data_IF_462259281309
#
_entry.id   IF_462259281309
#
_cell.length_a   1.000
_cell.length_b   1.000
_cell.length_c   1.000
_cell.angle_alpha   90.00
_cell.angle_beta   90.00
_cell.angle_gamma   90.00
#
_symmetry.space_group_name_H-M   'P 1'
#
loop_
_entity.id
_entity.type
_entity.pdbx_description
1 polymer ?
#
# COMPACT_ATOMS: atom_id res chain seq x y z
N UNK A 1 25.60 45.55 12.30
CA UNK A 1 24.71 46.06 12.29
C UNK A 1 23.93 46.24 10.71
N UNK A 2 25.08 46.56 9.78
CA UNK A 2 24.88 46.17 8.43
C UNK A 2 24.25 44.69 7.84
N UNK A 3 25.35 43.52 8.64
CA UNK A 3 24.49 41.93 8.41
C UNK A 3 23.08 41.93 8.88
N UNK A 4 22.68 42.30 9.73
CA UNK A 4 20.89 42.31 10.40
C UNK A 4 20.10 43.32 9.53
N UNK A 5 20.53 44.42 8.45
CA UNK A 5 19.60 44.81 7.56
C UNK A 5 19.95 43.94 6.65
N UNK A 6 21.00 43.44 5.72
CA UNK A 6 20.66 42.64 4.83
C UNK A 6 20.42 41.13 5.16
N UNK A 7 20.46 40.81 6.33
CA UNK A 7 18.98 39.48 6.43
C UNK A 7 17.79 40.10 6.71
N UNK A 8 17.53 40.94 7.16
CA UNK A 8 16.04 41.67 6.84
C UNK A 8 15.54 41.87 5.99
N UNK A 9 16.15 42.42 4.99
CA UNK A 9 16.21 42.79 3.37
C UNK A 9 15.66 41.31 2.80
N UNK A 10 16.79 40.08 2.98
CA UNK A 10 16.51 39.02 2.35
C UNK A 10 15.55 38.42 2.61
N UNK A 11 14.60 38.29 4.28
CA UNK A 11 13.85 37.86 4.83
C UNK A 11 12.64 38.49 3.82
N UNK A 12 13.21 39.80 3.70
CA UNK A 12 11.39 40.94 3.11
C UNK A 12 11.30 40.39 1.77
N UNK A 13 12.34 39.81 0.89
CA UNK A 13 12.49 39.79 -0.45
C UNK A 13 12.08 38.15 -1.04
N UNK A 14 12.42 37.33 0.28
CA UNK A 14 11.73 36.24 0.49
C UNK A 14 10.18 36.07 0.55
N UNK A 15 9.55 36.80 1.75
CA UNK A 15 8.20 37.10 1.92
C UNK A 15 7.46 37.73 0.93
N UNK A 16 8.23 38.42 -0.39
CA UNK A 16 7.44 39.37 -0.80
C UNK A 16 7.66 38.36 -2.08
N UNK A 17 8.53 37.48 -2.72
CA UNK A 17 8.66 36.12 -3.63
C UNK A 17 7.84 35.19 -3.17
N UNK A 18 6.99 35.20 -2.10
CA UNK A 18 6.04 33.88 -2.03
C UNK A 18 4.37 34.82 -2.28
N UNK A 19 5.17 35.86 -1.82
CA UNK A 19 3.54 36.69 -2.04
C UNK A 19 3.01 37.05 -3.71
N UNK A 20 4.41 36.79 -4.96
CA UNK A 20 3.75 36.77 -5.79
C UNK A 20 3.62 35.25 -6.67
N UNK A 21 3.63 34.15 -5.93
CA UNK A 21 2.71 33.47 -6.46
C UNK A 21 1.42 32.66 -5.79
N UNK A 22 1.11 34.36 -5.58
CA UNK A 22 -0.89 33.80 -5.17
C UNK A 22 -1.59 32.70 -6.37
N UNK A 23 -1.20 31.93 -5.80
CA UNK A 23 -1.95 30.56 -6.65
C UNK A 23 -3.92 30.73 -6.99
N UNK A 24 -4.12 31.45 -8.04
CA UNK A 24 -5.40 31.44 -8.23
C UNK A 24 -6.31 30.59 -7.69
N UNK A 25 -7.30 30.74 -6.94
CA UNK A 25 -7.91 29.56 -6.50
C UNK A 25 -8.86 28.68 -7.32
N UNK A 26 -9.07 27.52 -7.75
CA UNK A 26 -9.38 26.94 -8.40
C UNK A 26 -10.93 27.12 -8.66
N UNK A 27 -11.93 26.92 -9.57
CA UNK A 27 -12.72 26.81 -9.97
C UNK A 27 -13.85 26.12 -9.01
N UNK A 28 -15.27 26.21 -8.47
CA UNK A 28 -15.56 25.45 -7.59
C UNK A 28 -16.14 24.12 -8.86
N UNK A 29 -15.95 24.61 -10.13
CA UNK A 29 -16.11 22.97 -10.65
C UNK A 29 -14.87 22.45 -10.71
N UNK A 30 -14.28 22.83 -11.26
CA UNK A 30 -12.57 22.71 -11.12
C UNK A 30 -12.35 21.75 -10.23
N UNK A 31 -12.45 22.36 -8.66
CA UNK A 31 -12.48 21.22 -7.53
C UNK A 31 -13.03 19.94 -7.48
N UNK A 32 -14.62 20.18 -7.77
CA UNK A 32 -15.85 19.36 -7.63
C UNK A 32 -15.05 18.09 -8.77
N UNK A 33 -14.68 18.20 -10.30
CA UNK A 33 -14.37 17.48 -11.39
C UNK A 33 -12.97 16.66 -10.15
N UNK A 34 -11.94 17.75 -9.69
CA UNK A 34 -10.65 17.17 -9.44
C UNK A 34 -10.99 16.30 -8.49
N UNK A 35 -12.06 16.26 -6.97
CA UNK A 35 -12.23 15.41 -5.74
C UNK A 35 -13.32 14.06 -6.48
N UNK A 36 -13.97 14.43 -7.84
CA UNK A 36 -14.95 13.28 -7.89
C UNK A 36 -13.69 12.06 -8.93
N UNK A 37 -12.92 12.96 -9.35
CA UNK A 37 -12.00 12.12 -10.58
C UNK A 37 -10.55 11.08 -9.02
N UNK A 38 -10.74 11.67 -7.88
CA UNK A 38 -9.42 11.03 -7.29
C UNK A 38 -10.57 10.19 -6.15
N UNK A 39 -11.65 10.00 -6.19
CA UNK A 39 -12.70 9.38 -5.63
C UNK A 39 -12.93 7.99 -6.59
N UNK A 40 -12.40 7.90 -7.53
CA UNK A 40 -12.97 7.20 -8.71
C UNK A 40 -11.40 6.71 -8.67
N UNK A 41 -10.64 7.23 -8.32
CA UNK A 41 -9.46 6.66 -8.67
C UNK A 41 -8.44 6.07 -7.57
N UNK A 42 -9.17 6.18 -6.03
CA UNK A 42 -9.38 5.46 -5.09
C UNK A 42 -10.01 3.80 -5.27
N UNK A 43 -11.45 3.90 -5.22
CA UNK A 43 -12.04 3.23 -5.47
C UNK A 43 -11.75 2.04 -6.24
N UNK A 44 -10.91 2.19 -7.82
CA UNK A 44 -10.65 0.73 -8.99
C UNK A 44 -9.42 0.35 -8.39
N UNK A 45 -8.25 0.91 -7.42
CA UNK A 45 -7.25 -0.06 -6.65
C UNK A 45 -8.27 -1.20 -5.78
N UNK A 46 -9.03 -0.67 -5.15
CA UNK A 46 -9.26 -1.19 -4.13
C UNK A 46 -10.11 -2.74 -4.69
N UNK A 47 -11.19 -2.35 -5.81
CA UNK A 47 -12.21 -3.07 -6.09
C UNK A 47 -11.39 -4.23 -7.43
N UNK A 48 -10.20 -3.81 -7.95
CA UNK A 48 -9.50 -4.70 -8.92
C UNK A 48 -8.42 -5.64 -8.03
N UNK A 49 -7.90 -4.66 -6.92
CA UNK A 49 -6.92 -5.45 -5.96
C UNK A 49 -8.02 -6.54 -5.12
N UNK A 50 -9.07 -6.11 -4.59
CA UNK A 50 -9.87 -7.02 -3.63
C UNK A 50 -9.78 -8.66 -4.38
N UNK A 51 -10.69 -8.15 -6.22
CA UNK A 51 -10.94 -9.74 -6.80
C UNK A 51 -8.95 -10.37 -7.42
N UNK A 52 -8.80 -9.74 -7.41
CA UNK A 52 -7.15 -10.41 -7.77
C UNK A 52 -6.34 -11.06 -6.33
N UNK A 53 -6.46 -10.29 -5.47
CA UNK A 53 -6.07 -10.87 -3.83
C UNK A 53 -6.80 -12.49 -3.95
N UNK A 54 -8.00 -12.24 -4.25
CA UNK A 54 -8.50 -13.56 -4.30
C UNK A 54 -8.02 -14.61 -5.66
N UNK A 55 -7.83 -13.93 -6.47
CA UNK A 55 -7.38 -15.15 -7.67
C UNK A 55 -5.93 -15.45 -6.94
N UNK A 56 -5.04 -15.06 -6.34
CA UNK A 56 -3.90 -15.51 -5.87
C UNK A 56 -3.88 -15.79 -4.70
N UNK A 57 -4.92 -16.17 -3.80
CA UNK A 57 -4.79 -17.12 -2.74
C UNK A 57 -5.47 -18.13 -3.25
N UNK A 58 -6.09 -18.56 -3.81
CA UNK A 58 -6.44 -19.85 -5.01
C UNK A 58 -5.38 -20.36 -5.42
N UNK A 59 -4.60 -19.77 -6.28
CA UNK A 59 -3.41 -19.84 -6.90
C UNK A 59 -2.11 -20.75 -5.76
N UNK A 60 -2.17 -19.37 -4.65
CA UNK A 60 -0.95 -20.10 -3.84
C UNK A 60 -1.85 -21.24 -3.13
N UNK A 61 -3.07 -21.58 -2.85
CA UNK A 61 -3.35 -22.63 -2.00
C UNK A 61 -3.28 -24.23 -2.90
N UNK A 62 -3.26 -23.66 -4.11
CA UNK A 62 -2.71 -24.86 -5.27
C UNK A 62 -1.12 -24.95 -5.34
N UNK A 63 -0.34 -24.09 -5.18
CA UNK A 63 1.26 -23.87 -5.24
C UNK A 63 1.35 -24.34 -4.27
N UNK A 64 0.90 -25.18 -2.97
CA UNK A 64 1.32 -24.93 -1.50
C UNK A 64 2.28 -24.11 -0.54
N UNK A 65 2.80 -22.96 -1.10
CA UNK A 65 3.76 -22.34 -0.94
C UNK A 65 2.89 -21.50 0.12
N UNK A 66 3.63 -21.25 1.54
CA UNK A 66 3.26 -20.36 2.41
C UNK A 66 3.22 -19.03 2.16
N UNK A 67 2.28 -18.17 2.36
CA UNK A 67 1.86 -16.93 2.09
C UNK A 67 2.43 -16.21 3.24
N UNK A 68 4.08 -14.69 3.27
CA UNK A 68 4.00 -14.07 4.05
C UNK A 68 2.80 -13.22 4.26
N UNK A 69 2.19 -13.53 5.65
CA UNK A 69 1.18 -13.24 6.31
C UNK A 69 1.40 -12.11 7.27
N UNK A 70 1.06 -11.16 7.83
CA UNK A 70 0.80 -10.01 8.76
C UNK A 70 0.52 -10.64 9.88
N UNK A 71 1.09 -10.67 11.06
CA UNK A 71 0.72 -11.30 12.07
C UNK A 71 0.20 -10.28 13.33
N UNK A 72 -0.03 -10.49 14.41
CA UNK A 72 -0.91 -9.19 15.35
C UNK A 72 -0.11 -8.49 15.80
N UNK A 73 1.67 -9.33 15.85
CA UNK A 73 2.40 -8.64 16.29
C UNK A 73 2.92 -7.29 15.40
N UNK A 74 2.96 -7.69 13.90
CA UNK A 74 3.56 -6.70 13.04
C UNK A 74 2.54 -6.15 12.63
N UNK A 75 0.84 -6.12 12.95
CA UNK A 75 -0.09 -5.46 12.76
C UNK A 75 0.21 -4.30 13.98
N UNK A 76 0.24 -4.73 15.21
CA UNK A 76 0.33 -3.43 16.28
C UNK A 76 1.81 -2.73 16.24
N UNK A 77 2.80 -3.26 15.64
CA UNK A 77 4.18 -2.54 15.13
C UNK A 77 4.12 -1.63 13.88
N UNK A 78 2.77 -1.63 13.53
CA UNK A 78 3.21 -1.11 12.31
C UNK A 78 3.03 0.68 12.06
N UNK A 79 2.19 1.01 13.13
CA UNK A 79 1.91 2.35 12.96
C UNK A 79 3.57 2.88 13.98
N UNK A 80 4.59 2.47 14.78
CA UNK A 80 5.39 2.64 15.38
C UNK A 80 6.38 2.93 14.34
N UNK A 81 6.40 1.48 13.44
CA UNK A 81 7.93 1.62 12.11
C UNK A 81 7.37 2.62 11.49
N UNK A 82 6.45 2.96 11.07
CA UNK A 82 5.65 4.15 10.21
C UNK A 82 6.22 5.48 10.53
N UNK A 83 6.01 5.82 12.18
CA UNK A 83 6.17 6.68 12.99
C UNK A 83 8.07 6.87 13.09
N UNK A 84 8.32 5.87 13.38
CA UNK A 84 9.89 6.03 12.99
C UNK A 84 10.55 6.24 11.88
N UNK A 85 10.03 5.78 10.75
CA UNK A 85 10.33 5.53 9.49
C UNK A 85 10.02 7.12 8.93
N UNK A 86 8.95 7.95 9.43
CA UNK A 86 8.25 9.04 8.84
C UNK A 86 9.19 10.12 9.54
N UNK A 87 9.44 10.32 10.92
CA UNK A 87 10.41 11.12 11.28
C UNK A 87 11.75 10.94 11.02
N UNK A 88 12.30 9.96 10.63
CA UNK A 88 13.31 9.20 10.08
C UNK A 88 13.92 10.10 8.74
N UNK A 89 13.08 10.04 8.00
CA UNK A 89 12.68 11.13 6.78
C UNK A 89 12.79 12.77 6.91
N UNK A 90 11.58 12.63 8.11
CA UNK A 90 11.70 14.57 8.57
C UNK A 90 13.39 14.58 8.53
N UNK A 91 13.87 14.28 9.76
CA UNK A 91 15.33 14.48 10.03
C UNK A 91 16.61 14.07 8.63
N UNK A 92 16.11 13.36 7.61
CA UNK A 92 16.92 13.34 6.65
C UNK A 92 16.80 14.74 5.67
N UNK A 93 15.60 14.81 5.40
CA UNK A 93 14.91 16.18 4.81
C UNK A 93 15.88 17.79 5.68
N UNK A 94 16.36 17.63 6.72
CA UNK A 94 16.40 18.86 7.54
C UNK A 94 18.08 18.43 7.08
N UNK A 95 18.43 17.66 7.15
CA UNK A 95 20.36 17.25 6.99
C UNK A 95 20.76 17.34 5.94
N UNK A 96 20.16 16.73 4.96
CA UNK A 96 20.52 16.86 3.49
C UNK A 96 19.70 17.69 2.52
N UNK A 97 20.09 18.08 1.39
CA UNK A 97 19.76 18.70 0.32
C UNK A 97 18.34 18.19 -0.16
N UNK A 98 17.38 18.79 -0.57
CA UNK A 98 15.90 18.10 -0.79
C UNK A 98 16.25 17.13 -2.32
N UNK A 99 16.89 17.94 -3.03
CA UNK A 99 17.11 17.48 -4.43
C UNK A 99 18.17 16.48 -4.70
N UNK A 100 19.16 15.86 -3.66
CA UNK A 100 19.51 14.26 -3.98
C UNK A 100 18.55 13.39 -3.31
N UNK A 101 17.93 13.95 -2.30
CA UNK A 101 16.58 12.98 -1.74
C UNK A 101 15.50 12.68 -2.56
N UNK A 102 15.04 13.56 -3.21
CA UNK A 102 14.18 13.34 -4.26
C UNK A 102 14.87 12.86 -5.66
N UNK A 103 15.78 12.98 -5.91
CA UNK A 103 16.61 12.05 -7.04
C UNK A 103 16.33 10.74 -6.89
N UNK A 104 16.83 10.25 -5.28
CA UNK A 104 17.09 8.93 -5.16
C UNK A 104 16.44 8.06 -4.76
N UNK A 105 14.73 9.24 -4.17
CA UNK A 105 13.87 8.55 -4.06
C UNK A 105 13.04 8.63 -5.31
N UNK A 106 13.41 9.21 -6.27
CA UNK A 106 12.64 9.13 -7.72
C UNK A 106 12.72 7.56 -8.41
N UNK A 107 14.33 7.53 -8.31
CA UNK A 107 15.30 6.35 -9.01
C UNK A 107 14.61 5.45 -8.41
N UNK A 108 14.37 4.84 -6.80
CA UNK A 108 13.46 3.63 -5.94
C UNK A 108 12.21 3.28 -6.85
N UNK A 109 11.75 4.64 -6.65
CA UNK A 109 10.04 4.44 -6.99
C UNK A 109 10.14 4.25 -8.49
N UNK A 110 10.26 4.46 -9.35
CA UNK A 110 11.21 4.39 -10.65
C UNK A 110 10.84 2.39 -10.89
N UNK A 111 11.59 2.00 -10.12
CA UNK A 111 12.00 0.69 -10.44
C UNK A 111 11.45 -0.12 -10.12
N UNK A 112 10.56 0.26 -8.70
CA UNK A 112 9.25 -0.03 -8.11
C UNK A 112 8.20 -0.27 -8.82
N UNK A 113 7.95 1.10 -9.67
CA UNK A 113 7.32 1.61 -10.81
C UNK A 113 7.00 0.40 -11.79
N UNK A 114 8.33 0.70 -12.48
CA UNK A 114 7.71 -0.27 -13.87
C UNK A 114 7.87 -1.68 -13.43
N UNK A 115 8.33 -2.34 -12.30
CA UNK A 115 7.37 -3.64 -12.05
C UNK A 115 6.51 -3.98 -11.23
N UNK A 116 5.88 -3.07 -10.41
CA UNK A 116 4.84 -2.56 -10.25
C UNK A 116 3.43 -2.99 -11.71
N UNK A 117 3.70 -2.10 -12.67
CA UNK A 117 3.05 -1.51 -13.84
C UNK A 117 3.58 -2.65 -14.80
N UNK A 118 4.19 -3.54 -14.95
CA UNK A 118 4.87 -4.38 -15.86
C UNK A 118 3.72 -5.45 -15.11
N UNK A 119 3.25 -5.84 -13.57
CA UNK A 119 2.84 -7.06 -13.01
C UNK A 119 1.15 -6.47 -13.38
N UNK A 120 0.70 -5.57 -13.37
CA UNK A 120 -0.45 -4.85 -13.64
C UNK A 120 -0.87 -4.98 -15.13
N UNK A 121 -0.43 -4.90 -15.57
CA UNK A 121 -0.37 -4.78 -17.26
C UNK A 121 -0.15 -6.23 -17.53
N UNK A 122 0.40 -7.16 -17.21
CA UNK A 122 0.34 -8.68 -17.33
C UNK A 122 -0.78 -9.27 -17.90
N UNK A 123 -2.01 -9.28 -17.59
CA UNK A 123 -3.21 -9.68 -17.54
C UNK A 123 -3.76 -9.38 -18.48
N UNK A 124 -3.37 -7.95 -19.25
CA UNK A 124 -4.36 -6.81 -19.99
C UNK A 124 -3.47 -7.03 -21.45
N UNK A 125 -1.98 -7.34 -21.33
CA UNK A 125 -1.34 -7.61 -22.39
C UNK A 125 -1.55 -9.02 -22.91
N UNK A 126 -1.70 -9.65 -22.35
CA UNK A 126 -2.09 -11.24 -22.51
C UNK A 126 -3.46 -11.32 -23.50
N UNK A 127 -4.46 -10.20 -23.09
CA UNK A 127 -5.88 -10.47 -23.93
C UNK A 127 -5.44 -9.84 -24.96
N UNK A 128 -4.94 -8.62 -25.11
CA UNK A 128 -5.19 -7.81 -26.13
C UNK A 128 -3.60 -8.28 -27.41
N UNK A 129 -2.46 -8.60 -27.17
CA UNK A 129 -1.71 -9.10 -28.11
C UNK A 129 -1.95 -9.60 -28.60
N UNK A 130 -1.68 -9.65 -30.53
CA UNK A 130 -2.03 -10.54 -31.27
C UNK A 130 -1.38 -11.61 -31.19
N UNK A 131 -1.68 -12.68 -32.11
CA UNK A 131 -1.56 -13.83 -31.70
C UNK A 131 0.20 -13.66 -32.86
N UNK A 132 0.39 -13.14 -33.64
CA UNK A 132 1.79 -12.49 -33.72
C UNK A 132 3.06 -12.45 -32.93
N UNK A 133 3.11 -12.19 -31.42
CA UNK A 133 3.48 -12.64 -30.53
C UNK A 133 3.93 -14.44 -30.11
N UNK A 134 4.97 -15.23 -30.27
CA UNK A 134 4.21 -16.56 -29.65
C UNK A 134 4.39 -16.38 -28.25
N UNK A 135 3.64 -17.20 -27.69
CA UNK A 135 4.18 -17.61 -26.07
C UNK A 135 5.30 -18.52 -25.91
N UNK A 136 6.25 -17.82 -25.62
CA UNK A 136 7.36 -18.90 -25.22
C UNK A 136 8.25 -18.40 -24.08
N UNK A 137 7.82 -19.91 -23.26
CA UNK A 137 8.11 -18.89 -21.49
C UNK A 137 9.86 -19.61 -21.35
N UNK A 138 10.52 -18.84 -20.70
CA UNK A 138 11.54 -18.63 -20.68
C UNK A 138 11.95 -18.73 -18.74
N UNK A 139 12.79 -19.62 -18.89
CA UNK A 139 13.24 -20.34 -17.59
C UNK A 139 15.01 -19.68 -17.10
N UNK A 140 14.80 -19.03 -15.90
CA UNK A 140 16.34 -18.72 -15.68
C UNK A 140 16.54 -19.71 -14.64
N UNK A 141 17.21 -20.53 -14.28
CA UNK A 141 17.25 -21.97 -13.31
C UNK A 141 18.88 -21.27 -13.09
N UNK A 142 18.95 -20.88 -11.46
CA UNK A 142 20.57 -20.43 -10.57
C UNK A 142 20.14 -22.13 -9.72
N UNK A 143 20.95 -23.36 -10.36
CA UNK A 143 21.66 -24.17 -9.19
C UNK A 143 22.79 -23.65 -8.77
N UNK A 144 22.81 -24.14 -7.61
CA UNK A 144 23.97 -24.33 -6.47
C UNK A 144 24.53 -25.71 -5.94
N UNK A 145 25.17 -26.34 -7.03
CA UNK A 145 25.28 -27.86 -6.37
C UNK A 145 24.14 -28.47 -7.35
N UNK A 146 24.30 -30.01 -6.82
CA UNK A 146 23.37 -31.13 -8.44
C UNK A 146 21.87 -31.39 -7.35
N UNK A 147 21.25 -30.54 -6.63
CA UNK A 147 19.67 -31.10 -6.23
C UNK A 147 18.93 -30.02 -5.52
N UNK A 148 19.76 -28.11 -5.11
CA UNK A 148 18.88 -27.14 -4.67
C UNK A 148 18.70 -26.19 -6.32
N UNK A 149 17.73 -26.09 -6.43
CA UNK A 149 16.95 -24.62 -7.29
C UNK A 149 17.23 -23.70 -6.57
N UNK A 150 18.09 -22.98 -6.26
CA UNK A 150 17.84 -21.42 -5.55
C UNK A 150 17.11 -20.49 -5.94
N UNK A 151 16.98 -20.29 -7.21
CA UNK A 151 15.98 -19.40 -7.40
C UNK A 151 15.43 -20.10 -9.11
N UNK A 152 14.31 -20.65 -9.12
CA UNK A 152 13.51 -20.62 -10.52
C UNK A 152 13.03 -19.72 -10.80
N UNK A 153 13.48 -18.47 -11.68
CA UNK A 153 12.87 -17.68 -12.06
C UNK A 153 11.74 -17.78 -13.74
N UNK A 154 10.74 -18.12 -13.56
CA UNK A 154 9.77 -18.13 -14.94
C UNK A 154 9.11 -16.90 -15.68
N UNK A 155 9.47 -16.62 -16.82
CA UNK A 155 9.19 -15.09 -17.23
C UNK A 155 8.80 -15.85 -18.61
N UNK A 156 7.57 -14.76 -19.21
CA UNK A 156 7.37 -15.25 -20.62
C UNK A 156 7.38 -13.94 -21.36
N UNK A 157 7.48 -14.08 -23.10
CA UNK A 157 7.58 -13.12 -24.12
C UNK A 157 6.44 -12.11 -23.90
N UNK A 158 5.67 -12.51 -23.45
CA UNK A 158 4.46 -11.03 -22.66
C UNK A 158 5.09 -10.11 -21.62
N UNK A 159 5.73 -10.69 -20.50
CA UNK A 159 6.78 -10.70 -19.68
C UNK A 159 7.07 -8.77 -20.16
N UNK A 160 8.31 -9.19 -21.06
CA UNK A 160 9.39 -8.65 -21.62
C UNK A 160 8.22 -7.56 -22.41
N UNK A 161 7.29 -7.20 -22.92
CA UNK A 161 6.61 -6.66 -24.28
C UNK A 161 5.95 -5.66 -22.51
N UNK A 162 5.72 -6.28 -21.53
CA UNK A 162 4.86 -5.43 -20.63
C UNK A 162 6.58 -4.81 -19.79
N UNK A 163 7.34 -4.90 -19.67
CA UNK A 163 8.61 -4.61 -18.98
C UNK A 163 8.91 -3.54 -20.00
N UNK A 164 9.15 -3.42 -21.36
CA UNK A 164 9.47 -2.61 -21.77
C UNK A 164 8.22 -1.76 -22.10
N UNK A 165 6.86 -1.50 -22.16
CA UNK A 165 6.08 -0.75 -22.20
C UNK A 165 5.96 0.04 -20.70
N UNK A 166 6.01 -0.78 -19.73
CA UNK A 166 6.20 0.11 -18.07
C UNK A 166 7.59 0.73 -18.65
N UNK A 167 8.68 0.39 -18.93
CA UNK A 167 9.86 1.53 -18.81
C UNK A 167 9.80 2.33 -19.84
N UNK A 168 9.01 2.82 -20.53
CA UNK A 168 8.65 3.96 -21.72
C UNK A 168 7.94 4.96 -20.82
N UNK A 169 6.90 4.56 -19.91
CA UNK A 169 5.74 5.23 -19.35
C UNK A 169 6.85 5.92 -18.10
N UNK A 170 7.79 4.60 -17.55
CA UNK A 170 8.42 5.52 -16.52
C UNK A 170 9.94 6.32 -16.53
N UNK A 171 10.47 6.36 -17.79
CA UNK A 171 11.68 7.06 -18.63
C UNK A 171 10.64 8.58 -19.02
N UNK A 172 9.54 8.73 -19.59
CA UNK A 172 8.40 9.54 -19.70
C UNK A 172 8.29 10.81 -17.98
N UNK A 173 8.32 9.76 -17.16
CA UNK A 173 8.20 9.62 -16.04
C UNK A 173 8.88 10.31 -15.03
N UNK A 174 10.67 10.12 -15.94
CA UNK A 174 11.17 10.74 -14.85
C UNK A 174 11.58 11.98 -15.70
N UNK A 175 11.12 12.12 -16.91
CA UNK A 175 11.72 13.81 -17.36
C UNK A 175 10.98 14.65 -17.20
N UNK A 176 9.58 14.20 -17.19
CA UNK A 176 8.29 15.36 -17.24
C UNK A 176 8.10 15.83 -15.86
N UNK A 177 8.19 14.57 -15.17
CA UNK A 177 7.35 14.07 -14.02
C UNK A 177 5.69 14.50 -14.20
N UNK A 178 4.64 14.05 -14.97
CA UNK A 178 3.63 14.39 -15.46
C UNK A 178 3.12 13.79 -14.25
N UNK A 179 1.76 14.32 -13.81
CA UNK A 179 0.68 13.95 -12.79
C UNK A 179 -0.04 12.46 -13.06
N UNK A 180 -0.21 12.52 -14.38
CA UNK A 180 -0.56 11.00 -15.08
C UNK A 180 0.17 9.76 -15.67
N UNK A 181 1.39 9.86 -15.67
CA UNK A 181 2.60 9.07 -15.18
C UNK A 181 2.54 8.58 -13.99
N UNK A 182 2.23 9.70 -12.98
CA UNK A 182 2.56 9.54 -11.10
C UNK A 182 1.71 8.70 -10.97
N UNK A 183 0.06 9.39 -11.20
CA UNK A 183 -0.81 8.38 -10.94
C UNK A 183 -1.30 7.06 -11.72
N UNK A 184 -0.84 6.88 -12.80
CA UNK A 184 -0.50 5.72 -13.29
C UNK A 184 0.24 4.16 -12.30
N UNK A 185 1.56 5.35 -11.90
CA UNK A 185 2.43 4.00 -10.48
C UNK A 185 1.57 3.90 -9.66
N UNK A 186 1.15 5.31 -9.11
CA UNK A 186 0.42 5.19 -8.02
C UNK A 186 -1.03 4.24 -7.87
N UNK A 187 -1.46 4.25 -8.66
CA UNK A 187 -2.68 3.06 -9.40
C UNK A 187 -2.21 1.74 -9.64
N UNK A 188 -1.20 1.22 -9.85
CA UNK A 188 -0.26 0.09 -9.83
C UNK A 188 0.38 0.08 -8.61
N UNK A 189 0.82 0.65 -7.90
CA UNK A 189 1.06 0.48 -6.40
C UNK A 189 0.10 -0.04 -5.41
N UNK A 190 -1.22 0.72 -5.54
CA UNK A 190 -2.70 0.69 -4.65
C UNK A 190 -2.85 -0.83 -5.15
N UNK A 191 -3.07 -1.45 -6.40
CA UNK A 191 -3.67 -2.28 -6.92
C UNK A 191 -2.58 -3.74 -6.13
N UNK A 192 -1.30 -3.49 -6.79
CA UNK A 192 -0.14 -4.86 -5.85
C UNK A 192 -0.64 -4.48 -4.12
N UNK A 193 -0.34 -3.41 -3.99
CA UNK A 193 -0.41 -2.99 -2.19
C UNK A 193 -1.96 -4.09 -1.77
N UNK A 194 -2.85 -4.10 -2.43
CA UNK A 194 -4.37 -4.50 -2.03
C UNK A 194 -4.02 -6.08 -2.23
N UNK A 195 -3.28 -5.92 -3.25
CA UNK A 195 -3.32 -7.64 -3.86
C UNK A 195 -2.35 -8.91 -3.51
N UNK A 196 -0.96 -7.94 -2.79
CA UNK A 196 -0.07 -8.70 -1.86
C UNK A 196 -0.08 -8.92 -0.44
N UNK A 197 -0.32 -7.49 0.09
CA UNK A 197 -0.29 -7.68 0.91
C UNK A 197 -1.74 -8.59 2.12
N UNK A 198 -1.20 -9.66 2.48
CA UNK A 198 -2.36 -10.19 2.78
C UNK A 198 -2.50 -10.29 4.12
N UNK A 199 -3.75 -9.69 5.40
CA UNK A 199 -3.98 -10.31 6.80
C UNK A 199 -4.55 -11.77 6.20
N UNK A 200 -4.45 -11.70 7.58
CA UNK A 200 -4.52 -13.84 8.01
C UNK A 200 -6.39 -13.68 8.55
N UNK A 201 -6.13 -11.92 9.92
CA UNK A 201 -7.45 -12.47 10.09
C UNK A 201 -8.06 -11.31 10.65
N UNK A 202 -9.16 -11.10 10.70
CA UNK A 202 -9.98 -9.73 10.63
C UNK A 202 -9.73 -8.79 11.62
N UNK A 203 -9.45 -9.43 13.13
CA UNK A 203 -8.91 -9.37 14.00
C UNK A 203 -7.75 -8.29 14.24
N UNK A 204 -6.60 -8.71 13.03
CA UNK A 204 -5.43 -8.18 12.58
C UNK A 204 -5.42 -6.94 12.05
N UNK A 205 -6.48 -6.95 11.02
CA UNK A 205 -7.34 -5.88 10.37
C UNK A 205 -7.58 -4.62 11.14
N UNK A 206 -8.36 -5.04 11.84
CA UNK A 206 -8.72 -4.16 12.77
C UNK A 206 -7.81 -3.33 14.11
N UNK A 207 -7.03 -4.18 14.09
CA UNK A 207 -5.53 -3.87 15.27
C UNK A 207 -4.90 -3.08 14.61
N UNK A 208 -4.59 -2.78 13.00
CA UNK A 208 -4.03 -2.30 12.11
C UNK A 208 -4.37 -0.60 11.85
N UNK A 209 -5.88 -1.26 11.54
CA UNK A 209 -6.45 0.09 11.16
C UNK A 209 -7.19 1.06 12.26
N UNK A 210 -6.97 0.43 13.69
CA UNK A 210 -7.17 1.24 14.75
C UNK A 210 -5.73 1.74 15.41
N UNK A 211 -4.46 1.20 15.52
CA UNK A 211 -3.71 1.71 15.17
C UNK A 211 -3.20 2.77 14.21
N UNK A 212 -3.42 3.17 13.25
CA UNK A 212 -3.36 3.66 12.01
C UNK A 212 -4.40 4.93 12.31
N UNK A 213 -5.12 4.74 12.81
CA UNK A 213 -6.30 5.61 13.34
C UNK A 213 -5.64 7.10 14.45
N UNK A 214 -4.91 6.26 15.28
CA UNK A 214 -4.44 6.90 16.35
C UNK A 214 -3.37 7.58 15.86
N UNK A 215 -2.35 6.80 14.49
CA UNK A 215 -1.13 7.55 14.18
C UNK A 215 -1.49 8.92 13.16
N UNK A 216 -2.66 8.46 12.44
CA UNK A 216 -2.85 10.10 11.29
C UNK A 216 -3.28 10.91 11.92
N UNK A 217 -4.33 10.76 13.68
CA UNK A 217 -4.45 12.01 14.42
C UNK A 217 -3.44 12.75 14.49
N UNK A 218 -2.20 12.05 15.60
CA UNK A 218 -0.96 12.51 16.04
C UNK A 218 -0.12 12.90 15.15
N UNK A 219 0.28 12.65 13.73
CA UNK A 219 1.12 13.10 12.94
C UNK A 219 0.43 14.26 12.48
N UNK A 220 -0.95 14.40 12.04
CA UNK A 220 -1.52 15.41 11.60
C UNK A 220 -2.46 16.59 12.21
N UNK A 221 -2.61 15.99 13.39
CA UNK A 221 -2.53 17.55 14.13
C UNK A 221 -1.48 17.58 15.50
N UNK A 222 -1.00 16.95 15.62
CA UNK A 222 -0.04 16.85 16.70
C UNK A 222 1.36 17.51 16.44
N UNK A 223 1.69 17.85 14.93
CA UNK A 223 2.94 18.05 14.38
C UNK A 223 2.76 18.38 12.95
N UNK A 224 4.23 19.83 12.83
CA UNK A 224 4.38 19.61 11.38
C UNK A 224 4.67 18.96 10.50
N UNK A 225 5.14 17.61 11.30
CA UNK A 225 6.07 16.37 10.40
C UNK A 225 5.32 16.29 9.16
N UNK A 226 4.37 16.05 9.30
CA UNK A 226 3.57 15.11 8.32
C UNK A 226 3.49 15.73 6.82
N UNK A 227 2.97 17.25 7.32
CA UNK A 227 3.40 17.94 6.47
C UNK A 227 4.14 18.59 5.67
N UNK A 228 5.17 18.58 6.52
CA UNK A 228 6.92 18.99 6.02
C UNK A 228 7.18 18.00 4.72
N UNK A 229 7.29 16.52 5.66
CA UNK A 229 7.48 15.53 4.56
C UNK A 229 6.61 15.64 3.53
N UNK A 230 5.67 15.63 2.97
CA UNK A 230 4.59 15.83 2.31
C UNK A 230 4.72 16.62 1.04
N UNK A 231 4.95 18.09 1.55
CA UNK A 231 5.65 18.75 0.81
C UNK A 231 6.81 18.87 0.12
N UNK A 232 7.91 18.03 0.68
CA UNK A 232 9.36 17.92 0.44
C UNK A 232 9.54 16.87 -0.45
N UNK A 233 8.57 15.40 -0.35
CA UNK A 233 8.68 14.31 -1.65
C UNK A 233 7.77 14.52 -2.23
N UNK A 234 8.82 14.67 -3.87
CA UNK A 234 8.45 14.34 -4.51
C UNK A 234 8.45 12.67 -5.85
N UNK A 235 7.51 12.28 -5.27
CA UNK A 235 7.75 10.77 -5.58
C UNK A 235 6.03 10.13 -5.32
N UNK A 236 5.99 9.13 -6.41
CA UNK A 236 4.48 8.39 -6.72
C UNK A 236 3.70 7.52 -5.32
N UNK A 237 3.67 8.35 -3.99
CA UNK A 237 3.01 7.95 -3.24
C UNK A 237 1.86 8.49 -2.68
N UNK A 238 1.35 9.40 -3.82
CA UNK A 238 0.33 10.28 -3.78
C UNK A 238 -0.73 10.13 -5.11
N UNK A 239 -1.51 9.94 -5.21
CA UNK A 239 -2.56 10.38 -6.40
C UNK A 239 -2.86 12.12 -6.57
N UNK A 240 -2.87 12.59 -7.38
CA UNK A 240 -2.61 14.13 -7.85
C UNK A 240 -3.54 14.24 -9.04
N UNK A 241 -4.90 15.02 -8.71
CA UNK A 241 -5.53 15.43 -10.09
C UNK A 241 -5.59 17.13 -10.16
N UNK A 242 -5.37 17.91 -11.18
CA UNK A 242 -5.41 19.06 -11.14
C UNK A 242 -6.81 19.42 -11.07
N UNK A 243 -7.12 20.60 -9.98
CA UNK A 243 -8.16 21.34 -9.79
C UNK A 243 -8.22 22.46 -10.61
N UNK A 244 -7.05 23.13 -11.12
CA UNK A 244 -7.40 23.98 -12.66
C UNK A 244 -7.51 23.37 -14.00
N UNK A 245 -7.58 21.98 -13.91
CA UNK A 245 -8.04 21.31 -15.43
C UNK A 245 -8.82 22.20 -16.40
N UNK A 246 -9.83 22.78 -15.71
CA UNK A 246 -10.91 23.47 -17.10
C UNK A 246 -10.43 24.88 -17.26
N UNK A 247 -9.78 25.36 -16.58
CA UNK A 247 -9.01 26.66 -16.73
C UNK A 247 -7.96 26.76 -17.57
N UNK A 248 -6.54 25.70 -16.78
CA UNK A 248 -5.34 26.55 -17.69
C UNK A 248 -5.20 24.97 -18.46
N UNK A 249 -6.00 23.84 -18.81
CA UNK A 249 -5.91 22.46 -19.02
C UNK A 249 -5.03 21.71 -18.52
N UNK A 250 -4.02 20.98 -19.46
CA UNK A 250 -2.97 20.16 -18.59
C UNK A 250 -1.85 20.61 -18.10
N UNK A 251 -1.61 22.22 -17.57
CA UNK A 251 -0.55 22.55 -17.55
C UNK A 251 -0.93 23.32 -15.94
N UNK A 252 -2.04 22.93 -15.24
CA UNK A 252 -2.71 23.64 -13.97
C UNK A 252 -1.63 23.46 -12.81
N UNK A 253 -1.89 23.88 -11.88
CA UNK A 253 -0.73 24.78 -10.69
C UNK A 253 -0.83 23.80 -9.29
N UNK A 254 -2.58 23.84 -9.57
CA UNK A 254 -3.68 23.92 -8.02
C UNK A 254 -3.44 22.10 -8.57
N UNK A 255 -3.33 21.67 -7.11
CA UNK A 255 -3.62 19.78 -7.44
C UNK A 255 -4.22 19.30 -5.81
N UNK A 256 -5.52 18.78 -6.17
CA UNK A 256 -6.10 17.79 -5.07
C UNK A 256 -5.22 16.77 -4.79
N UNK A 257 -4.92 16.25 -3.51
CA UNK A 257 -4.12 15.18 -3.34
C UNK A 257 -4.74 14.16 -2.27
N UNK A 258 -4.50 12.83 -2.86
CA UNK A 258 -4.76 11.61 -2.00
C UNK A 258 -3.40 10.62 -1.61
N UNK A 259 -3.59 10.17 -0.46
CA UNK A 259 -2.45 9.45 -0.01
C UNK A 259 -2.54 8.18 -0.55
N UNK A 260 -1.30 7.07 -0.88
CA UNK A 260 -2.01 5.93 -1.36
C UNK A 260 -2.07 4.97 -0.01
N UNK A 261 -1.46 5.28 1.06
CA UNK A 261 -1.74 4.74 2.03
C UNK A 261 -3.25 4.48 2.79
N UNK A 262 -4.43 5.74 2.34
CA UNK A 262 -5.42 5.56 2.94
C UNK A 262 -6.48 5.07 1.71
N UNK A 263 -5.49 4.35 0.52
CA UNK A 263 -6.51 3.10 -0.30
C UNK A 263 -6.35 2.47 -0.14
N UNK A 264 -5.01 1.60 0.35
CA UNK A 264 -4.03 0.60 0.48
C UNK A 264 -4.64 -0.05 1.86
N UNK A 265 -4.69 0.57 2.77
CA UNK A 265 -4.72 0.03 4.30
C UNK A 265 -6.04 -0.22 4.42
N UNK A 266 -7.22 0.62 4.05
CA UNK A 266 -8.42 0.18 3.87
C UNK A 266 -8.86 -0.87 2.96
N UNK A 267 -7.91 -0.80 1.86
CA UNK A 267 -7.88 -1.79 0.66
C UNK A 267 -7.70 -3.07 1.11
N UNK A 268 -6.66 -3.24 1.76
CA UNK A 268 -6.47 -4.37 2.45
C UNK A 268 -7.75 -5.25 2.99
N UNK A 269 -8.33 -4.40 3.84
CA UNK A 269 -9.18 -4.76 5.10
C UNK A 269 -10.40 -5.50 4.22
N UNK A 270 -10.97 -4.90 3.12
CA UNK A 270 -11.70 -4.78 2.25
C UNK A 270 -11.65 -5.78 1.46
N UNK A 271 -10.30 -6.40 1.01
CA UNK A 271 -9.71 -7.60 0.20
C UNK A 271 -9.73 -8.75 1.26
N UNK A 272 -9.75 -8.24 2.69
CA UNK A 272 -9.78 -9.73 3.45
C UNK A 272 -11.66 -9.86 3.37
N UNK A 273 -12.10 -9.19 3.96
CA UNK A 273 -13.40 -8.76 3.70
C UNK A 273 -14.69 -9.84 2.44
N UNK A 274 -13.40 -9.67 1.17
CA UNK A 274 -14.08 -10.45 0.32
C UNK A 274 -13.49 -11.97 0.23
N UNK A 275 -12.49 -12.20 0.84
CA UNK A 275 -12.03 -13.58 1.12
C UNK A 275 -12.80 -14.22 1.72
N UNK A 276 -13.47 -13.74 3.20
CA UNK A 276 -14.32 -13.94 4.21
C UNK A 276 -15.55 -14.18 3.51
N UNK A 277 -16.14 -13.66 2.47
CA UNK A 277 -17.64 -13.83 1.77
C UNK A 277 -17.87 -15.09 1.23
N UNK A 278 -16.65 -15.53 0.05
CA UNK A 278 -15.99 -16.54 -0.69
C UNK A 278 -16.09 -17.30 0.27
N UNK A 279 -15.55 -17.41 1.54
CA UNK A 279 -15.47 -18.56 2.35
C UNK A 279 -16.71 -19.24 3.02
N UNK A 280 -17.62 -17.89 3.46
CA UNK A 280 -19.06 -18.49 3.93
C UNK A 280 -19.94 -19.75 2.73
N UNK A 281 -19.35 -19.75 1.54
CA UNK A 281 -20.01 -20.34 0.49
C UNK A 281 -21.58 -19.70 0.01
N UNK A 282 -21.99 -18.71 0.91
CA UNK A 282 -23.00 -17.42 0.15
C UNK A 282 -22.34 -17.15 -0.85
N UNK A 283 -23.54 -17.46 -1.92
CA UNK A 283 -23.22 -16.82 -3.51
C UNK A 283 -23.49 -15.31 -3.21
N UNK A 284 -23.79 -14.50 -2.45
CA UNK A 284 -23.37 -12.95 -2.00
C UNK A 284 -22.44 -12.75 -1.36
N UNK A 285 -21.81 -11.53 -2.12
CA UNK A 285 -20.32 -10.47 -1.59
C UNK A 285 -20.85 -9.75 -0.52
N UNK A 286 -21.63 -9.54 0.68
CA UNK A 286 -22.55 -8.88 0.89
C UNK A 286 -20.97 -8.21 2.52
N UNK A 287 -19.98 -8.53 3.05
CA UNK A 287 -19.49 -8.10 4.16
C UNK A 287 -18.35 -6.93 2.73
N UNK A 288 -17.81 -7.69 1.39
CA UNK A 288 -17.52 -6.37 0.77
C UNK A 288 -17.88 -5.44 0.36
N UNK A 289 -19.27 -6.06 -0.25
CA UNK A 289 -20.35 -4.13 -0.95
C UNK A 289 -20.65 -3.58 0.03
N UNK A 290 -20.68 -3.72 1.55
CA UNK A 290 -21.28 -3.11 2.33
C UNK A 290 -19.94 -1.92 2.76
N UNK A 291 -19.11 -2.87 3.01
CA UNK A 291 -18.00 -2.35 3.64
C UNK A 291 -17.09 -1.12 2.08
N UNK A 292 -17.00 -1.57 0.97
CA UNK A 292 -16.61 -0.91 0.01
C UNK A 292 -17.65 0.49 0.03
N UNK A 293 -19.06 0.45 0.11
CA UNK A 293 -19.68 1.69 0.05
C UNK A 293 -19.27 2.63 1.28
N UNK A 294 -18.86 1.70 2.74
CA UNK A 294 -19.04 3.03 3.80
C UNK A 294 -17.39 3.22 3.48
N UNK A 295 -16.37 2.55 2.66
CA UNK A 295 -15.13 3.33 2.17
C UNK A 295 -15.62 4.23 1.82
N UNK A 296 -16.50 4.56 0.42
CA UNK A 296 -17.02 5.67 -0.17
C UNK A 296 -17.49 6.43 0.45
N UNK A 297 -18.58 6.26 1.36
CA UNK A 297 -18.96 7.40 2.50
C UNK A 297 -18.46 8.15 3.17
N UNK A 298 -16.80 6.85 3.44
CA UNK A 298 -16.28 7.68 4.98
C UNK A 298 -15.28 8.69 3.72
N UNK A 299 -14.97 8.82 2.39
CA UNK A 299 -13.92 9.06 1.30
C UNK A 299 -14.70 10.69 1.75
N UNK A 300 -16.23 10.67 0.98
CA UNK A 300 -17.16 11.53 0.83
C UNK A 300 -17.20 12.47 1.65
N UNK A 301 -16.90 12.06 3.16
CA UNK A 301 -17.14 12.85 4.40
C UNK A 301 -15.81 13.52 4.75
N UNK A 302 -14.53 12.83 4.70
CA UNK A 302 -13.38 13.82 4.49
C UNK A 302 -13.34 14.95 3.52
N UNK A 303 -13.78 14.65 2.03
CA UNK A 303 -13.45 15.60 1.26
C UNK A 303 -14.80 17.11 1.51
N UNK A 304 -15.89 16.67 2.18
CA UNK A 304 -16.78 17.31 2.49
C UNK A 304 -16.67 18.15 3.75
N UNK A 305 -15.94 17.42 4.94
CA UNK A 305 -14.92 18.29 6.42
C UNK A 305 -13.62 19.28 5.57
N UNK A 306 -12.98 18.62 4.84
CA UNK A 306 -12.07 18.93 3.81
C UNK A 306 -12.42 20.70 3.56
N UNK A 307 -13.79 20.43 2.81
CA UNK A 307 -14.07 21.72 2.03
C UNK A 307 -14.77 22.98 2.79
N UNK A 308 -15.58 22.38 4.27
CA UNK A 308 -15.86 23.05 5.15
C UNK A 308 -14.98 23.97 5.66
N UNK A 309 -14.07 23.12 6.15
CA UNK A 309 -13.01 23.81 7.16
C UNK A 309 -11.77 24.41 6.41
N UNK A 310 -11.45 24.35 5.16
CA UNK A 310 -10.48 24.62 4.51
C UNK A 310 -8.83 24.04 5.43
N UNK A 311 -8.64 23.24 5.97
CA UNK A 311 -7.58 22.63 6.40
C UNK A 311 -7.48 21.25 6.53
N UNK A 312 -6.45 20.43 5.96
CA UNK A 312 -5.91 19.41 6.05
C UNK A 312 -6.42 18.37 6.94
N UNK A 313 -7.51 17.29 6.44
CA UNK A 313 -7.69 16.51 7.73
C UNK A 313 -7.22 15.12 7.92
N UNK A 314 -6.88 14.06 8.71
CA UNK A 314 -6.29 12.73 8.83
C UNK A 314 -7.80 12.29 7.50
N UNK A 315 -7.24 11.14 6.65
CA UNK A 315 -8.22 10.74 6.28
C UNK A 315 -8.70 9.22 7.05
N UNK A 316 -8.09 8.86 7.47
CA UNK A 316 -8.03 7.45 8.37
C UNK A 316 -9.03 7.76 9.35
N UNK A 317 -9.24 9.45 9.89
CA UNK A 317 -10.30 9.59 10.85
C UNK A 317 -11.58 9.53 10.26
N UNK A 318 -11.82 8.98 9.28
CA UNK A 318 -13.37 8.81 8.94
C UNK A 318 -13.53 7.76 8.14
N UNK A 319 -12.67 7.09 7.91
CA UNK A 319 -12.25 5.57 6.60
C UNK A 319 -12.53 4.48 8.14
N UNK A 320 -11.78 4.61 8.66
CA UNK A 320 -11.74 3.79 9.78
C UNK A 320 -12.15 2.92 10.81
N UNK A 321 -13.18 4.57 11.40
CA UNK A 321 -14.41 3.91 11.43
C UNK A 321 -15.75 3.58 10.57
N UNK A 322 -15.95 3.81 9.65
CA UNK A 322 -17.18 3.66 8.50
C UNK A 322 -16.26 1.91 7.95
N UNK A 323 -14.79 1.60 7.71
CA UNK A 323 -14.62 0.71 7.31
C UNK A 323 -14.50 -0.48 8.27
N UNK A 324 -14.84 -0.34 9.57
CA UNK A 324 -14.80 -1.22 11.00
C UNK A 324 -16.30 -1.66 11.01
N UNK A 325 -17.09 -0.57 11.91
CA UNK A 325 -18.15 -0.25 12.32
C UNK A 325 -19.18 -1.27 11.52
N UNK A 326 -18.83 -1.12 10.04
CA UNK A 326 -19.80 -1.63 9.07
C UNK A 326 -19.97 -3.14 8.91
N UNK A 327 -19.27 -3.89 8.32
CA UNK A 327 -18.71 -5.54 8.68
C UNK A 327 -19.17 -5.73 9.79
N UNK A 328 -18.85 -5.02 11.17
CA UNK A 328 -19.55 -5.68 12.82
C UNK A 328 -21.07 -5.66 12.95
N UNK A 329 -21.35 -4.08 12.14
CA UNK A 329 -22.84 -4.04 11.94
C UNK A 329 -23.53 -5.34 11.68
N UNK A 330 -23.04 -5.63 9.84
CA UNK A 330 -23.23 -6.47 9.33
C UNK A 330 -23.26 -7.77 9.69
N UNK A 331 -22.35 -8.15 10.61
CA UNK A 331 -22.34 -9.54 11.23
C UNK A 331 -23.25 -9.92 12.20
N UNK A 332 -23.87 -8.07 13.20
CA UNK A 332 -24.24 -8.70 14.48
C UNK A 332 -25.33 -8.91 13.91
N UNK A 333 -26.19 -8.11 12.33
CA UNK A 333 -27.63 -8.34 11.77
C UNK A 333 -27.62 -9.83 11.06
N UNK A 334 -26.38 -10.53 10.82
CA UNK A 334 -26.96 -11.53 10.21
C UNK A 334 -26.54 -12.95 11.10
N UNK A 335 -25.65 -12.15 12.21
CA UNK A 335 -25.74 -13.63 13.01
C UNK A 335 -24.27 -14.08 13.18
N UNK A 336 -23.11 -13.65 12.12
CA UNK A 336 -22.23 -14.34 11.81
C UNK A 336 -21.05 -13.72 12.15
N UNK A 337 -20.99 -12.97 13.62
CA UNK A 337 -19.98 -12.58 14.51
C UNK A 337 -18.91 -13.30 14.80
N UNK A 338 -19.67 -14.49 15.48
CA UNK A 338 -18.49 -15.17 15.72
C UNK A 338 -17.40 -15.93 14.67
N UNK A 339 -17.93 -15.93 13.65
CA UNK A 339 -17.33 -16.77 12.32
C UNK A 339 -16.46 -15.29 12.05
N UNK A 340 -17.10 -14.31 11.86
CA UNK A 340 -16.32 -13.15 11.25
C UNK A 340 -15.00 -12.67 12.17
N UNK A 341 -15.12 -12.71 13.35
CA UNK A 341 -14.04 -12.66 14.25
C UNK A 341 -13.16 -14.40 14.31
N UNK A 342 -13.47 -15.68 14.45
CA UNK A 342 -12.69 -16.52 14.27
C UNK A 342 -12.19 -16.77 12.86
N UNK A 343 -12.25 -16.25 11.89
CA UNK A 343 -11.85 -16.27 10.70
C UNK A 343 -10.31 -15.82 10.01
N UNK A 344 -9.91 -17.12 9.93
CA UNK A 344 -8.08 -17.25 8.97
C UNK A 344 -8.22 -17.82 7.89
N UNK A 345 -7.34 -17.19 6.94
CA UNK A 345 -7.35 -17.38 5.68
C UNK A 345 -6.58 -18.43 5.40
N UNK A 346 -5.66 -18.16 6.16
CA UNK A 346 -4.56 -19.51 6.54
C UNK A 346 -4.67 -19.82 8.07
N UNK A 347 -5.11 -20.65 8.09
CA UNK A 347 -5.25 -21.39 9.82
C UNK A 347 -3.51 -21.96 10.39
N UNK A 348 -2.75 -21.53 11.34
CA UNK A 348 -1.91 -22.07 11.61
C UNK A 348 -2.25 -23.38 12.51
N UNK A 349 -0.97 -24.57 11.72
CA UNK A 349 -1.26 -25.61 12.60
C UNK A 349 -0.61 -25.41 13.97
N UNK A 350 -1.78 -25.93 14.66
CA UNK A 350 -1.68 -26.03 16.03
C UNK A 350 -0.47 -26.48 16.59
N UNK A 351 0.93 -26.33 16.77
CA UNK A 351 1.70 -26.73 17.59
C UNK A 351 0.91 -27.53 19.02
N UNK A 352 0.83 -28.71 18.91
CA UNK A 352 0.32 -29.86 20.08
C UNK A 352 1.51 -28.87 20.94
N UNK A 353 1.03 -28.49 22.21
CA UNK A 353 1.79 -28.14 23.23
C UNK A 353 1.70 -29.84 23.84
N UNK A 354 3.73 -29.76 24.22
CA UNK A 354 3.84 -31.08 24.86
C UNK A 354 3.32 -31.09 26.33
N UNK A 355 2.18 -31.41 26.42
CA UNK A 355 1.81 -31.85 28.13
C UNK A 355 1.64 -33.47 28.05
N UNK A 356 2.69 -34.04 28.21
CA UNK A 356 2.73 -35.42 28.93
C UNK A 356 4.37 -35.78 28.31
N UNK A 357 5.51 -35.50 29.70
CA UNK A 357 6.01 -36.37 30.18
C UNK A 357 6.68 -36.15 31.43
N UNK A 358 6.08 -35.56 32.24
CA UNK A 358 6.40 -35.83 33.89
C UNK A 358 6.48 -37.14 34.58
N UNK A 359 7.28 -37.85 34.44
CA UNK A 359 7.97 -38.51 35.32
C UNK A 359 8.86 -40.02 34.69
N UNK A 360 9.87 -39.93 34.97
CA UNK A 360 10.55 -40.88 36.14
C UNK A 360 12.08 -40.36 36.21
N UNK A 361 12.56 -40.92 36.92
CA UNK A 361 13.98 -40.59 37.35
C UNK A 361 15.48 -41.10 36.82
N UNK A 362 16.79 -40.07 36.99
CA UNK A 362 18.06 -40.62 36.42
C UNK A 362 18.39 -41.50 37.22
N UNK A 363 19.35 -42.30 36.47
CA UNK A 363 20.54 -43.46 37.07
C UNK A 363 21.50 -43.14 35.90
N UNK A 364 22.71 -42.14 36.60
CA UNK A 364 24.10 -42.45 36.28
C UNK A 364 25.38 -43.56 35.04
N UNK A 365 25.56 -42.63 34.19
CA UNK A 365 26.81 -42.41 34.31
C UNK A 365 27.92 -43.90 33.98
N UNK A 366 29.21 -43.68 32.93
CA UNK A 366 29.83 -44.50 32.58
C UNK A 366 29.94 -45.77 32.28
N UNK A 367 30.60 -46.06 30.69
CA UNK A 367 31.77 -45.39 30.38
C UNK A 367 32.42 -46.75 29.95
N UNK A 368 32.89 -47.27 29.06
CA UNK A 368 34.00 -48.46 28.87
C UNK A 368 34.12 -48.99 27.54
N UNK A 369 35.51 -48.95 26.92
CA UNK A 369 36.32 -48.98 25.85
C UNK A 369 36.64 -50.40 25.96
N UNK A 370 36.66 -51.22 25.53
CA UNK A 370 38.13 -51.96 24.62
C UNK A 370 37.61 -52.49 23.43
N UNK A 371 39.21 -53.11 22.52
CA UNK A 371 39.47 -53.03 21.49
C UNK A 371 38.46 -54.62 21.27
N UNK A 372 38.93 -55.03 19.86
CA UNK A 372 39.53 -56.18 18.96
C UNK A 372 38.74 -57.83 19.20
N UNK A 373 38.46 -57.96 17.90
CA UNK A 373 38.68 -59.00 16.64
C UNK A 373 38.30 -59.46 16.42
N UNK A 374 38.49 -59.56 14.65
CA UNK A 374 38.58 -60.53 14.31
C UNK A 374 37.71 -61.91 14.00
N UNK A 375 36.91 -61.86 12.79
CA UNK A 375 37.33 -62.94 11.95
C UNK A 375 36.67 -62.65 10.61
#
# INVERSE_FOLDING_TARGET
MADTIAEAVQQAAENITENANVKIPATPEGMFLAYSSLVIMALLPIFFGSKRSVSHQKEQKESSEKPDIMTKKDAMMFPIIASCALFGLYIFFKIFSKEYINLLLTGYFFVLGVLALSHLMAPVISKLVPSSIPYVPFHIKFTKGTNEDLIDYKFTSYDIVCLIISTIVGVWYLFKKHWIANNLFGLAFAVNGVELLHLNNVITGCILLGGLFIYDIFWVFGTNVMVTVAKSFEAPIKLVFPQDLLEKGLSASNFAMLGLGDIVIPGIFIALLLRYDYSLKRKSKVYFYATFIAYFMGLMATIFVMHVYKHAQPALLYLVPACVITPICVAMVRGDLKSLFAYEDHPEEKKEDEKESKEKPKSDVAGKAEKKKIK
#
